data_IF_109335201343
#
_entry.id   IF_109335201343
#
_cell.length_a   1.000
_cell.length_b   1.000
_cell.length_c   1.000
_cell.angle_alpha   90.00
_cell.angle_beta   90.00
_cell.angle_gamma   90.00
#
_symmetry.space_group_name_H-M   'P 1'
#
loop_
_entity.id
_entity.type
_entity.pdbx_description
1 polymer ?
#
# COMPACT_ATOMS: atom_id res chain seq x y z
N UNK A 1 1.50 10.37 3.89
CA UNK A 1 1.23 10.71 2.61
C UNK A 1 0.92 11.92 1.93
N UNK A 2 0.75 12.10 0.87
CA UNK A 2 1.02 13.19 0.01
C UNK A 2 0.00 13.22 -0.88
N UNK A 3 -1.49 13.92 -1.51
CA UNK A 3 -1.86 13.65 -2.79
C UNK A 3 -0.78 14.24 -3.67
N UNK A 4 -1.52 13.51 -4.89
CA UNK A 4 -0.71 13.97 -6.15
C UNK A 4 -1.87 14.12 -7.34
N UNK A 5 -1.38 14.44 -8.39
CA UNK A 5 -2.63 15.48 -9.67
C UNK A 5 -3.00 14.15 -9.78
N UNK A 6 -4.04 14.07 -10.48
CA UNK A 6 -4.93 12.82 -11.08
C UNK A 6 -4.44 12.16 -12.34
N UNK A 7 -4.24 10.52 -12.34
CA UNK A 7 -2.83 10.26 -13.53
C UNK A 7 -4.20 9.53 -14.64
N UNK A 8 -3.96 10.20 -15.68
CA UNK A 8 -4.70 9.52 -16.99
C UNK A 8 -4.57 8.37 -17.19
N UNK A 9 -5.28 6.83 -17.34
CA UNK A 9 -4.62 5.82 -17.77
C UNK A 9 -6.03 5.58 -19.28
N UNK A 10 -5.56 5.64 -19.95
CA UNK A 10 -6.48 5.71 -20.83
C UNK A 10 -8.00 6.29 -20.66
N UNK A 11 -8.93 5.29 -20.44
CA UNK A 11 -10.23 5.27 -20.04
C UNK A 11 -10.79 5.81 -18.44
N UNK A 12 -9.29 5.51 -18.00
CA UNK A 12 -9.47 5.31 -16.63
C UNK A 12 -8.81 6.72 -15.95
N UNK A 13 -9.57 7.20 -14.97
CA UNK A 13 -9.19 8.39 -14.13
C UNK A 13 -8.44 8.36 -12.70
N UNK A 14 -6.87 7.88 -12.09
CA UNK A 14 -6.85 7.37 -10.70
C UNK A 14 -6.53 8.70 -10.45
N UNK A 15 -6.97 8.80 -9.29
CA UNK A 15 -6.65 9.92 -7.67
C UNK A 15 -6.08 9.17 -7.08
N UNK A 16 -4.90 9.56 -6.25
CA UNK A 16 -3.80 9.04 -5.61
C UNK A 16 -3.13 9.55 -4.44
N UNK A 17 -2.33 8.65 -3.40
CA UNK A 17 -1.44 9.53 -2.48
C UNK A 17 -0.60 8.65 -2.78
N UNK A 18 1.30 9.31 -2.38
CA UNK A 18 2.20 8.82 -2.90
C UNK A 18 2.64 8.60 -1.35
N UNK A 19 3.05 7.79 -0.72
CA UNK A 19 3.41 7.57 0.65
C UNK A 19 4.68 6.56 0.46
N UNK A 20 5.19 7.11 1.99
CA UNK A 20 6.46 6.35 2.59
C UNK A 20 5.82 5.79 4.27
N UNK A 21 6.10 4.44 4.44
CA UNK A 21 6.29 3.92 5.42
C UNK A 21 7.79 3.30 5.73
N UNK A 22 7.93 4.42 7.20
CA UNK A 22 9.33 3.95 7.80
C UNK A 22 8.85 3.64 9.10
N UNK A 23 10.00 2.51 9.51
CA UNK A 23 9.48 1.92 10.72
C UNK A 23 10.71 1.41 11.49
N UNK A 24 10.95 1.72 12.93
CA UNK A 24 12.01 1.54 13.49
C UNK A 24 12.28 0.49 14.73
N UNK A 25 12.82 0.06 15.06
CA UNK A 25 13.05 -0.69 16.30
C UNK A 25 12.45 0.38 17.21
N UNK A 26 12.22 -0.14 18.35
CA UNK A 26 11.62 0.60 19.73
C UNK A 26 12.95 1.01 20.56
N UNK A 27 13.95 -0.12 20.22
CA UNK A 27 14.62 0.22 21.37
C UNK A 27 16.21 1.12 20.70
N UNK A 28 16.36 1.01 19.38
CA UNK A 28 17.32 1.52 18.48
C UNK A 28 16.46 2.67 17.41
N UNK A 29 17.24 3.49 16.88
CA UNK A 29 17.07 4.16 15.90
C UNK A 29 17.03 3.67 14.40
N UNK A 30 17.53 2.23 14.61
CA UNK A 30 17.71 1.47 13.37
C UNK A 30 16.32 1.28 12.79
N UNK A 31 16.32 1.43 11.04
CA UNK A 31 15.35 1.35 10.51
C UNK A 31 14.90 -0.42 10.95
N UNK A 32 13.68 -0.66 10.92
CA UNK A 32 13.44 -1.86 10.63
C UNK A 32 12.71 -2.12 8.79
N UNK A 33 11.77 -1.38 8.66
CA UNK A 33 11.18 -1.60 7.17
C UNK A 33 10.91 -0.08 6.71
N UNK A 34 11.11 -0.09 5.63
CA UNK A 34 11.03 0.64 4.46
C UNK A 34 10.01 0.81 3.40
N UNK A 35 9.55 1.25 2.75
CA UNK A 35 8.39 1.01 1.61
C UNK A 35 7.68 2.22 1.40
N UNK A 36 7.99 2.61 0.03
CA UNK A 36 7.27 3.81 -0.68
C UNK A 36 6.41 3.25 -1.81
N UNK A 37 5.51 3.92 -2.31
CA UNK A 37 4.28 3.72 -3.03
C UNK A 37 3.38 4.74 -3.39
N UNK A 38 2.46 4.15 -4.26
CA UNK A 38 1.02 4.80 -4.41
C UNK A 38 0.36 4.00 -3.85
N UNK A 39 -0.76 4.65 -3.37
CA UNK A 39 -2.33 4.12 -3.25
C UNK A 39 -2.63 5.25 -4.33
N UNK A 40 -3.67 4.47 -5.40
CA UNK A 40 -4.61 4.82 -6.68
C UNK A 40 -5.94 4.34 -6.35
N UNK A 41 -7.04 5.07 -6.34
CA UNK A 41 -8.45 4.55 -6.62
C UNK A 41 -8.98 5.60 -8.02
N UNK A 42 -9.60 4.61 -8.73
CA UNK A 42 -10.54 5.31 -9.75
C UNK A 42 -12.32 4.79 -9.77
N UNK A 43 -12.70 6.24 -9.49
CA UNK A 43 -13.68 6.10 -9.12
C UNK A 43 -15.29 5.28 -10.15
N UNK A 44 -14.88 5.21 -11.49
CA UNK A 44 -15.41 4.56 -12.15
C UNK A 44 -15.78 2.96 -12.12
N UNK A 45 -15.14 2.19 -11.69
CA UNK A 45 -14.76 0.79 -11.30
C UNK A 45 -15.05 0.55 -10.09
N UNK A 46 -14.32 1.61 -9.16
CA UNK A 46 -14.29 1.42 -7.66
C UNK A 46 -12.90 0.87 -7.07
N UNK A 47 -12.19 0.57 -8.37
CA UNK A 47 -10.54 0.04 -8.77
C UNK A 47 -9.85 0.37 -7.61
N UNK A 48 -9.19 0.01 -7.10
CA UNK A 48 -7.95 0.21 -5.66
C UNK A 48 -6.89 -0.46 -5.94
N UNK A 49 -5.57 0.72 -6.13
CA UNK A 49 -4.26 0.03 -6.10
C UNK A 49 -3.56 0.24 -5.03
N UNK A 50 -2.88 -0.69 -4.45
CA UNK A 50 -1.68 -0.16 -3.50
C UNK A 50 0.03 -0.80 -4.58
N UNK A 51 0.65 0.23 -5.00
CA UNK A 51 2.15 -0.22 -5.22
C UNK A 51 2.70 0.10 -4.14
N UNK A 52 3.74 -0.75 -4.01
CA UNK A 52 4.84 -0.93 -2.87
C UNK A 52 6.54 -1.19 -3.43
N UNK A 53 7.17 -0.65 -2.89
CA UNK A 53 8.92 -0.78 -3.16
C UNK A 53 9.64 -0.54 -1.75
N UNK A 54 10.19 -2.27 -1.57
CA UNK A 54 10.98 -1.95 -0.41
C UNK A 54 12.66 -2.11 -0.82
N UNK A 55 13.71 -1.60 0.24
CA UNK A 55 14.92 -1.72 -0.28
C UNK A 55 15.57 -2.61 -0.74
N UNK A 56 14.74 -4.07 0.44
CA UNK A 56 15.56 -5.46 0.20
C UNK A 56 15.06 -6.11 -1.54
N UNK A 57 14.78 -5.42 -2.60
CA UNK A 57 14.50 -5.43 -3.64
C UNK A 57 13.03 -6.24 -4.12
N UNK A 58 12.14 -6.03 -3.19
CA UNK A 58 10.86 -6.68 -3.42
C UNK A 58 9.73 -5.51 -4.42
N UNK A 59 9.36 -5.97 -4.71
CA UNK A 59 7.63 -4.65 -4.91
C UNK A 59 6.57 -5.26 -5.40
N UNK A 60 5.75 -4.90 -5.27
CA UNK A 60 4.41 -5.99 -5.02
C UNK A 60 3.21 -4.40 -5.85
N UNK A 61 2.36 -4.99 -6.84
CA UNK A 61 1.00 -3.86 -7.14
C UNK A 61 -0.12 -5.03 -6.53
N UNK A 62 -0.77 -4.71 -5.66
CA UNK A 62 -2.18 -5.49 -5.00
C UNK A 62 -3.05 -4.64 -5.33
N UNK A 63 -4.08 -5.34 -5.74
CA UNK A 63 -5.89 -4.32 -6.24
C UNK A 63 -6.56 -4.77 -5.37
N UNK A 64 -7.48 -4.27 -5.30
CA UNK A 64 -8.92 -4.54 -4.87
C UNK A 64 -10.13 -3.27 -5.41
N UNK A 65 -11.41 -3.74 -4.72
CA UNK A 65 -12.32 -2.66 -4.57
C UNK A 65 -12.67 -1.94 -3.58
N UNK A 66 -13.31 -0.41 -3.56
CA UNK A 66 -14.17 0.00 -2.98
C UNK A 66 -15.07 0.75 -3.63
N UNK A 67 -15.78 1.20 -2.75
CA UNK A 67 -17.30 2.60 -2.87
C UNK A 67 -16.31 3.82 -2.01
N UNK A 68 -16.89 4.52 -2.56
CA UNK A 68 -16.77 6.09 -2.11
C UNK A 68 -16.71 6.23 -0.29
N UNK A 69 -17.53 5.51 0.23
CA UNK A 69 -18.48 5.39 1.31
C UNK A 69 -17.53 4.43 2.22
N UNK A 70 -16.76 3.37 1.58
CA UNK A 70 -16.20 2.36 2.27
C UNK A 70 -15.21 2.27 3.47
N UNK A 71 -15.74 2.11 4.47
CA UNK A 71 -14.48 2.54 5.83
C UNK A 71 -13.75 1.26 5.83
N UNK A 72 -13.32 0.42 4.75
CA UNK A 72 -12.72 -1.08 5.10
C UNK A 72 -12.13 -0.89 3.62
N UNK A 73 -10.77 -0.89 3.29
CA UNK A 73 -10.23 -1.54 2.18
C UNK A 73 -9.70 -2.68 2.23
N UNK A 74 -9.32 -3.85 1.55
CA UNK A 74 -8.59 -5.03 1.27
C UNK A 74 -8.22 -4.59 -0.87
N UNK A 75 -7.07 -4.92 -0.13
CA UNK A 75 -5.97 -5.43 -1.42
C UNK A 75 -4.98 -6.66 -1.33
N UNK A 76 -5.16 -7.30 -2.46
CA UNK A 76 -4.47 -8.59 -2.39
C UNK A 76 -3.27 -8.33 -3.55
N UNK A 77 -2.34 -9.50 -3.98
CA UNK A 77 -1.21 -9.60 -4.85
C UNK A 77 -0.96 -10.97 -4.72
N UNK A 78 -0.68 -11.58 -5.99
CA UNK A 78 -0.02 -12.89 -5.81
C UNK A 78 1.31 -13.41 -6.58
N UNK A 79 1.87 -13.38 -6.56
CA UNK A 79 2.64 -14.13 -7.31
C UNK A 79 2.69 -14.88 -8.70
N UNK A 80 3.43 -14.50 -9.69
CA UNK A 80 3.25 -15.17 -11.07
C UNK A 80 2.14 -14.43 -11.76
N UNK A 81 1.56 -13.14 -11.18
CA UNK A 81 0.03 -12.33 -11.80
C UNK A 81 1.29 -11.43 -12.78
N UNK A 82 0.77 -11.04 -13.86
CA UNK A 82 0.90 -10.10 -14.71
C UNK A 82 0.32 -8.37 -14.74
N UNK A 83 -0.74 -9.00 -14.21
CA UNK A 83 -2.18 -7.97 -13.49
C UNK A 83 -1.78 -7.45 -12.45
N UNK A 84 -1.69 -7.96 -11.65
CA UNK A 84 -1.50 -7.51 -10.32
C UNK A 84 -1.01 -8.32 -9.58
N UNK A 85 0.75 -8.05 -9.69
CA UNK A 85 2.24 -9.22 -9.13
C UNK A 85 3.24 -8.86 -8.03
N UNK A 86 3.72 -9.52 -7.67
CA UNK A 86 4.72 -9.20 -6.88
C UNK A 86 5.79 -10.15 -7.51
N UNK A 87 7.04 -9.01 -7.45
CA UNK A 87 8.33 -9.51 -7.88
C UNK A 87 9.45 -8.87 -7.07
N UNK A 88 10.74 -10.22 -7.09
CA UNK A 88 11.67 -10.20 -5.92
C UNK A 88 13.19 -10.42 -6.69
N UNK A 89 14.38 -10.68 -6.16
CA UNK A 89 15.35 -9.98 -6.40
C UNK A 89 15.63 -11.64 -6.62
N UNK A 90 17.05 -12.51 -7.10
CA UNK A 90 16.89 -13.94 -6.85
C UNK A 90 17.26 -14.90 -5.09
N UNK A 91 17.89 -13.71 -4.57
CA UNK A 91 17.92 -14.59 -3.17
C UNK A 91 16.46 -14.11 -2.41
N UNK A 92 15.65 -13.81 -2.35
CA UNK A 92 14.33 -13.30 -2.04
C UNK A 92 13.79 -14.67 -2.65
N UNK A 93 13.96 -15.04 -4.15
CA UNK A 93 13.41 -15.76 -4.84
C UNK A 93 13.51 -17.46 -4.35
N UNK A 94 15.05 -17.32 -3.67
CA UNK A 94 15.54 -18.70 -3.12
C UNK A 94 15.36 -18.80 -1.85
N UNK A 95 15.01 -17.58 -1.01
CA UNK A 95 15.51 -17.92 0.53
C UNK A 95 14.16 -17.72 1.39
N UNK A 96 13.25 -16.63 0.66
CA UNK A 96 12.23 -15.75 1.50
C UNK A 96 11.21 -15.71 0.42
N UNK A 97 11.03 -16.48 -0.10
CA UNK A 97 10.19 -16.06 -1.63
C UNK A 97 8.36 -15.75 -0.94
N UNK A 98 7.91 -14.50 -1.79
CA UNK A 98 6.59 -14.14 -1.07
C UNK A 98 5.55 -14.97 -2.36
N UNK A 99 4.68 -15.26 -2.31
CA UNK A 99 3.68 -16.09 -2.43
C UNK A 99 1.91 -15.29 -2.34
N UNK A 100 2.27 -14.46 -2.01
CA UNK A 100 1.00 -13.65 -1.81
C UNK A 100 1.00 -12.22 -0.09
N UNK A 101 -0.09 -11.73 -0.69
CA UNK A 101 0.18 -10.38 0.12
C UNK A 101 -1.47 -9.88 0.07
N UNK A 102 -1.65 -9.70 1.23
CA UNK A 102 -2.83 -8.77 1.53
C UNK A 102 -3.37 -7.92 2.73
N UNK A 103 -3.38 -6.92 2.48
CA UNK A 103 -3.46 -5.91 3.39
C UNK A 103 -5.08 -5.24 3.33
N UNK A 104 -5.59 -5.34 4.86
CA UNK A 104 -6.42 -4.62 4.88
C UNK A 104 -6.77 -3.60 5.86
N UNK A 105 -7.42 -2.14 5.47
CA UNK A 105 -7.37 -1.50 6.36
C UNK A 105 -8.56 -1.05 6.68
N UNK A 106 -8.88 -0.51 7.97
CA UNK A 106 -10.32 -0.16 8.48
C UNK A 106 -9.86 1.32 9.20
N UNK A 107 -10.73 2.15 8.46
CA UNK A 107 -10.88 3.55 8.92
C UNK A 107 -12.08 3.80 9.75
N UNK A 108 -11.30 3.66 11.54
CA UNK A 108 -12.25 4.01 12.22
C UNK A 108 -12.93 5.18 12.53
N UNK A 109 -14.16 5.64 13.29
CA UNK A 109 -15.07 6.52 13.46
C UNK A 109 -14.09 7.89 14.06
N UNK A 110 -13.08 7.50 14.82
CA UNK A 110 -12.36 8.61 16.27
C UNK A 110 -11.31 8.94 14.71
N UNK A 111 -11.19 9.09 13.50
CA UNK A 111 -10.36 9.15 12.56
C UNK A 111 -9.12 8.37 12.46
N UNK A 112 -9.03 7.10 13.21
CA UNK A 112 -7.74 6.41 13.50
C UNK A 112 -7.70 5.49 12.44
N UNK A 113 -6.58 4.91 11.78
CA UNK A 113 -6.76 3.73 11.00
C UNK A 113 -6.24 2.20 11.46
N UNK A 114 -6.64 1.63 11.47
CA UNK A 114 -6.16 0.31 11.73
C UNK A 114 -5.70 -0.55 10.22
N UNK A 115 -4.77 -1.88 10.60
CA UNK A 115 -4.25 -2.96 9.25
C UNK A 115 -4.37 -4.04 9.90
N UNK A 116 -4.01 -4.58 9.39
CA UNK A 116 -3.52 -6.61 9.30
C UNK A 116 -3.16 -6.43 7.37
N UNK A 117 -1.69 -6.38 7.73
CA UNK A 117 -1.07 -7.60 6.54
C UNK A 117 -0.91 -9.01 6.94
N UNK A 118 -1.19 -9.55 6.07
CA UNK A 118 -0.88 -11.37 5.77
C UNK A 118 0.41 -11.03 4.55
N UNK A 119 1.33 -11.75 4.54
CA UNK A 119 2.53 -12.02 3.87
C UNK A 119 2.74 -13.85 4.06
N UNK A 120 2.62 -14.49 2.90
CA UNK A 120 2.52 -15.80 3.16
C UNK A 120 3.75 -16.28 1.85
N UNK A 121 4.95 -16.84 2.77
CA UNK A 121 6.20 -16.64 2.45
C UNK A 121 6.85 -17.97 2.28
N UNK A 122 7.06 -18.54 1.70
CA UNK A 122 8.14 -19.69 1.73
C UNK A 122 9.54 -19.27 1.78
N UNK A 123 9.95 -19.88 3.43
CA UNK A 123 10.95 -19.67 3.68
C UNK A 123 12.14 -20.93 3.56
N UNK A 124 13.34 -20.64 3.06
CA UNK A 124 14.17 -21.64 2.99
C UNK A 124 14.16 -22.54 4.08
N UNK A 125 13.99 -23.96 4.10
CA UNK A 125 14.92 -24.64 5.23
C UNK A 125 12.90 -24.85 6.26
N UNK A 126 12.13 -24.65 5.73
CA UNK A 126 10.58 -24.68 6.37
C UNK A 126 9.78 -25.73 5.48
N UNK A 127 9.19 -26.66 5.86
CA UNK A 127 8.70 -27.57 4.97
C UNK A 127 7.02 -26.60 4.82
N UNK A 128 6.67 -26.38 5.72
CA UNK A 128 5.74 -25.03 5.77
C UNK A 128 5.44 -23.86 5.38
N UNK A 129 4.39 -23.30 4.76
CA UNK A 129 4.38 -22.06 4.62
C UNK A 129 4.37 -21.34 5.93
N UNK A 130 5.02 -20.12 5.60
CA UNK A 130 4.72 -18.81 7.02
C UNK A 130 4.44 -17.80 7.00
N UNK A 131 2.55 -17.85 7.45
CA UNK A 131 1.80 -16.96 7.43
C UNK A 131 3.23 -15.40 8.09
N UNK A 132 3.48 -14.73 7.73
CA UNK A 132 4.08 -12.92 8.12
C UNK A 132 2.68 -12.17 8.37
N UNK A 133 2.34 -12.40 9.55
CA UNK A 133 1.01 -11.55 9.73
C UNK A 133 1.75 -10.11 10.83
N UNK A 134 1.46 -9.13 10.02
CA UNK A 134 1.75 -7.63 11.10
C UNK A 134 0.10 -6.78 11.42
N UNK A 135 0.14 -6.48 12.39
CA UNK A 135 -1.23 -5.34 12.69
C UNK A 135 -0.66 -3.93 13.26
N UNK A 136 -1.45 -2.68 13.02
CA UNK A 136 -1.24 -2.10 13.83
C UNK A 136 -2.47 -1.21 13.91
N UNK A 137 -2.24 0.24 14.43
CA UNK A 137 -3.61 1.33 14.85
C UNK A 137 -2.81 2.69 14.85
N UNK A 138 -3.20 3.30 13.29
CA UNK A 138 -2.33 4.71 13.46
C UNK A 138 -3.35 5.58 13.53
N UNK A 139 -2.61 6.82 14.08
CA UNK A 139 -3.58 7.80 14.23
C UNK A 139 -2.91 9.29 13.43
N UNK A 140 -3.96 10.23 13.10
CA UNK A 140 -3.50 11.03 12.40
C UNK A 140 -2.65 12.44 13.44
N UNK A 141 -1.50 12.59 12.84
CA UNK A 141 -0.47 13.36 13.14
C UNK A 141 -0.81 15.40 12.84
N UNK A 142 -1.50 15.02 11.14
CA UNK A 142 -1.23 16.56 10.52
C UNK A 142 -2.30 16.32 9.62
N UNK A 143 -3.27 17.40 9.19
CA UNK A 143 -3.75 17.49 7.58
C UNK A 143 -2.68 16.99 6.23
N UNK A 144 -3.28 16.57 5.33
CA UNK A 144 -2.43 16.52 4.26
C UNK A 144 -2.39 18.14 3.62
N UNK A 145 -1.38 18.24 3.21
CA UNK A 145 -0.58 19.33 2.29
C UNK A 145 -1.23 19.01 1.15
N UNK A 146 -2.43 19.97 0.80
CA UNK A 146 -2.58 20.01 -0.86
C UNK A 146 -1.51 20.09 -1.62
N UNK A 147 -1.98 19.32 -2.55
CA UNK A 147 -0.86 19.64 -4.14
C UNK A 147 -0.78 20.78 -4.94
N UNK A 148 -0.29 21.33 -5.79
CA UNK A 148 -0.41 22.16 -6.12
C UNK A 148 -1.39 22.86 -7.23
N UNK A 149 -2.10 21.38 -7.81
CA UNK A 149 -3.50 21.63 -8.73
C UNK A 149 -4.71 21.81 -7.64
N UNK A 150 -4.04 21.53 -6.84
CA UNK A 150 -5.51 21.20 -5.86
C UNK A 150 -5.00 22.77 -5.22
N UNK A 151 -4.42 23.48 -5.39
CA UNK A 151 -4.37 24.79 -4.94
C UNK A 151 -4.96 26.11 -5.70
N UNK A 152 -4.25 25.74 -7.04
CA UNK A 152 -5.14 26.58 -8.13
C UNK A 152 -6.49 26.27 -8.11
N UNK A 153 -6.99 25.23 -8.20
CA UNK A 153 -8.96 24.96 -8.23
C UNK A 153 -9.35 25.57 -6.95
N UNK A 154 -8.77 25.63 -6.10
CA UNK A 154 -9.78 26.57 -4.48
C UNK A 154 -9.50 27.69 -4.76
N UNK A 155 -8.64 28.21 -5.46
CA UNK A 155 -8.10 29.90 -5.87
C UNK A 155 -9.23 30.25 -6.75
N UNK A 156 -9.77 29.51 -7.74
CA UNK A 156 -10.69 29.83 -8.58
C UNK A 156 -12.03 29.61 -8.44
N UNK A 157 -12.83 29.06 -7.03
CA UNK A 157 -13.46 29.06 -6.63
C UNK A 157 -13.73 30.05 -5.28
N UNK A 158 -12.24 30.60 -4.71
CA UNK A 158 -12.85 31.63 -3.50
C UNK A 158 -13.03 33.43 -4.64
#
# INVERSE_FOLDING_TARGET
>A
MQPIDPQANGPQLFYGLRYHIHINTPEEAITFHDQTGYWLWEPATGLVLQSLSIPRGQTALASGIAKPEDTRLVVTAARGQTYYGICSTDFLEYAFRTDSYRLEVTFNPDGSWSYVSDTMLMVRGRAELFLHRDVNTLVKVAEAKPNPLMLLEAAKTA
#
